data_IF_001653744231
#
_entry.id   IF_001653744231
#
_cell.length_a   1.000
_cell.length_b   1.000
_cell.length_c   1.000
_cell.angle_alpha   90.00
_cell.angle_beta   90.00
_cell.angle_gamma   90.00
#
_symmetry.space_group_name_H-M   'P 1'
#
loop_
_entity.id
_entity.type
_entity.pdbx_description
1 polymer ?
#
# COMPACT_ATOMS: atom_id res chain seq x y z
N UNK A 1 23.87 5.12 15.75
CA UNK A 1 22.88 4.25 15.81
C UNK A 1 23.50 2.80 16.24
N UNK A 2 22.75 1.95 16.53
CA UNK A 2 23.11 0.15 16.49
C UNK A 2 22.76 -0.18 15.66
N UNK A 3 23.56 -1.61 14.47
CA UNK A 3 22.98 -1.96 13.38
C UNK A 3 21.37 -2.60 13.49
N UNK A 4 21.14 -3.22 14.57
CA UNK A 4 19.74 -3.63 14.78
C UNK A 4 18.80 -2.12 14.76
N UNK A 5 19.05 -1.49 14.97
CA UNK A 5 18.00 -0.14 15.28
C UNK A 5 18.03 0.81 13.59
N UNK A 6 19.12 0.37 12.73
CA UNK A 6 19.48 1.01 11.33
C UNK A 6 18.49 -0.43 10.82
N UNK A 7 18.79 -1.41 10.80
CA UNK A 7 17.97 -2.38 10.38
C UNK A 7 16.09 -2.23 10.45
N UNK A 8 15.87 -2.24 11.14
CA UNK A 8 14.73 -1.95 11.62
C UNK A 8 14.24 -0.32 10.58
N UNK A 9 14.93 0.34 10.61
CA UNK A 9 14.67 1.82 9.64
C UNK A 9 14.92 1.43 8.39
N UNK A 10 15.91 0.76 7.91
CA UNK A 10 16.22 0.38 6.51
C UNK A 10 14.62 -0.31 6.08
N UNK A 11 14.24 -1.05 6.56
CA UNK A 11 13.17 -1.76 6.49
C UNK A 11 11.88 -1.01 6.56
N UNK A 12 11.68 0.07 7.06
CA UNK A 12 10.52 1.58 7.24
C UNK A 12 9.83 0.58 8.01
N UNK A 13 10.08 -0.41 9.55
CA UNK A 13 9.18 -1.08 10.27
C UNK A 13 7.79 -0.74 10.49
N UNK A 14 8.06 1.04 10.39
CA UNK A 14 6.17 1.62 10.79
C UNK A 14 5.59 1.34 9.62
N UNK A 15 5.82 1.52 8.68
CA UNK A 15 5.04 1.07 7.08
C UNK A 15 4.48 -0.15 6.87
N UNK A 16 5.41 -0.97 7.39
CA UNK A 16 5.44 -2.72 7.38
C UNK A 16 4.00 -2.97 8.38
N UNK A 17 4.68 -2.53 9.49
CA UNK A 17 3.21 -1.97 10.41
C UNK A 17 1.61 -1.82 10.14
N UNK A 18 1.91 -0.46 9.01
CA UNK A 18 0.32 -0.33 8.67
C UNK A 18 0.32 -1.35 7.76
N UNK A 19 1.01 -1.93 7.05
CA UNK A 19 0.66 -2.94 5.47
C UNK A 19 -0.23 -4.28 6.32
N UNK A 20 0.74 -4.76 7.39
CA UNK A 20 0.09 -5.66 8.68
C UNK A 20 -1.58 -5.64 9.16
N UNK A 21 -1.24 -4.10 9.73
CA UNK A 21 -2.97 -3.84 9.93
C UNK A 21 -3.98 -3.53 9.58
N UNK A 22 -3.93 -3.18 7.98
CA UNK A 22 -4.39 -3.47 6.74
C UNK A 22 -4.64 -4.47 6.24
N UNK A 23 -4.21 -5.23 6.01
CA UNK A 23 -4.36 -6.74 5.67
C UNK A 23 -5.22 -7.69 6.54
N UNK A 24 -4.87 -7.19 7.72
CA UNK A 24 -5.65 -8.33 9.16
C UNK A 24 -6.84 -7.42 8.85
N UNK A 25 -7.22 -5.86 8.85
CA UNK A 25 -8.75 -5.52 8.79
C UNK A 25 -9.35 -5.64 7.58
N UNK A 26 -8.61 -5.89 6.81
CA UNK A 26 -9.37 -6.86 5.51
C UNK A 26 -9.88 -8.00 5.24
N UNK A 27 -8.64 -8.85 6.32
CA UNK A 27 -9.33 -9.69 6.31
C UNK A 27 -10.35 -10.23 7.35
N UNK A 28 -10.31 -9.69 9.00
CA UNK A 28 -11.24 -9.87 9.58
C UNK A 28 -12.47 -9.14 9.66
N UNK A 29 -12.56 -7.28 9.29
CA UNK A 29 -13.63 -6.50 9.41
C UNK A 29 -14.52 -7.12 7.80
N UNK A 30 -13.53 -6.39 6.77
CA UNK A 30 -14.47 -6.44 5.34
C UNK A 30 -14.58 -7.77 4.92
N UNK A 31 -14.08 -9.00 5.47
CA UNK A 31 -15.07 -10.37 5.10
C UNK A 31 -15.63 -11.02 6.14
N UNK A 32 -16.10 -10.23 6.94
CA UNK A 32 -17.15 -10.55 8.60
C UNK A 32 -18.57 -11.34 7.97
N UNK A 33 -19.15 -10.94 7.02
CA UNK A 33 -19.97 -11.41 6.43
C UNK A 33 -19.85 -13.15 6.11
N UNK A 34 -18.58 -13.29 5.59
CA UNK A 34 -17.94 -14.92 5.43
C UNK A 34 -17.57 -15.46 7.20
N UNK A 35 -17.55 -14.84 7.60
CA UNK A 35 -16.94 -15.08 9.28
C UNK A 35 -18.41 -15.59 9.93
N UNK A 36 -19.52 -14.97 9.93
CA UNK A 36 -20.56 -14.98 10.15
C UNK A 36 -21.97 -16.02 9.07
N UNK A 37 -21.77 -16.56 8.55
CA UNK A 37 -22.33 -17.16 7.68
C UNK A 37 -22.69 -18.60 8.20
N UNK A 38 -21.92 -19.20 8.96
CA UNK A 38 -21.91 -20.66 9.61
C UNK A 38 -21.67 -21.49 9.08
N UNK A 39 -20.94 -21.54 7.47
CA UNK A 39 -20.33 -22.44 7.10
C UNK A 39 -19.04 -22.74 7.58
N UNK A 40 -18.83 -23.93 7.84
CA UNK A 40 -17.28 -24.38 8.28
C UNK A 40 -16.50 -23.99 6.78
N UNK A 41 -15.13 -23.61 6.91
CA UNK A 41 -14.33 -23.11 6.15
C UNK A 41 -14.74 -22.88 5.00
N UNK A 42 -15.42 -21.37 5.29
CA UNK A 42 -15.98 -20.26 4.11
C UNK A 42 -14.51 -19.68 4.26
N UNK A 43 -13.76 -19.58 4.91
CA UNK A 43 -12.52 -18.76 4.80
C UNK A 43 -11.11 -19.61 4.75
N UNK A 44 -10.00 -19.33 4.33
CA UNK A 44 -8.92 -19.92 4.84
C UNK A 44 -8.30 -20.19 5.96
N UNK A 45 -7.45 -21.13 6.48
CA UNK A 45 -7.01 -21.10 7.66
C UNK A 45 -6.30 -20.26 8.35
N UNK A 46 -6.27 -19.53 9.59
CA UNK A 46 -5.63 -18.50 10.23
C UNK A 46 -4.41 -18.81 9.87
N UNK A 47 -3.35 -19.87 9.66
CA UNK A 47 -2.25 -20.09 9.24
C UNK A 47 -1.74 -20.01 7.98
N UNK A 48 -2.23 -19.80 6.84
CA UNK A 48 -2.03 -19.88 5.77
C UNK A 48 -2.37 -18.22 5.87
N UNK A 49 -3.17 -17.39 6.16
CA UNK A 49 -3.45 -15.92 5.90
C UNK A 49 -1.99 -15.47 6.21
N UNK A 50 -1.73 -15.88 7.90
CA UNK A 50 -0.52 -15.07 8.70
C UNK A 50 0.66 -15.16 7.59
N UNK A 51 0.96 -16.68 7.28
CA UNK A 51 1.64 -16.92 6.21
C UNK A 51 2.21 -15.71 5.36
N UNK A 52 0.72 -15.83 4.61
CA UNK A 52 1.09 -14.79 3.31
C UNK A 52 1.02 -13.22 3.68
N UNK A 53 0.55 -12.64 4.76
CA UNK A 53 0.54 -11.41 5.45
C UNK A 53 2.16 -11.54 5.56
N UNK A 54 2.73 -12.55 6.41
CA UNK A 54 4.51 -12.37 6.54
C UNK A 54 5.15 -12.64 5.23
N UNK A 55 4.63 -13.13 4.44
CA UNK A 55 5.34 -13.29 2.88
C UNK A 55 4.99 -11.61 2.46
N UNK A 56 4.61 -11.36 2.06
CA UNK A 56 3.87 -9.37 1.82
C UNK A 56 5.01 -8.80 2.30
N UNK A 57 5.12 -9.07 3.73
CA UNK A 57 6.14 -8.16 4.56
C UNK A 57 7.38 -8.33 4.39
N UNK A 58 8.01 -9.76 3.79
CA UNK A 58 9.16 -10.17 3.28
C UNK A 58 9.58 -9.09 2.03
N UNK A 59 8.63 -9.13 1.40
CA UNK A 59 9.07 -9.05 -0.16
C UNK A 59 8.60 -7.38 0.27
N UNK A 60 8.02 -6.41 0.64
CA UNK A 60 8.08 -4.97 1.04
C UNK A 60 9.00 -5.00 1.46
N UNK A 61 9.43 -5.71 2.79
CA UNK A 61 10.76 -4.80 3.23
C UNK A 61 12.18 -4.77 2.42
N UNK A 62 11.90 -6.14 1.58
CA UNK A 62 12.61 -6.23 0.34
C UNK A 62 13.26 -4.94 -0.23
N UNK A 63 11.91 -5.08 -0.79
CA UNK A 63 11.66 -3.50 -1.56
C UNK A 63 12.35 -1.86 -1.67
N UNK A 64 11.84 -1.80 0.19
CA UNK A 64 12.46 -0.90 0.87
C UNK A 64 13.85 -0.62 0.65
N UNK A 65 14.76 -2.37 0.91
CA UNK A 65 16.40 -2.31 1.17
C UNK A 65 16.93 -1.84 -0.48
N UNK A 66 15.88 -2.75 -1.16
CA UNK A 66 16.76 -2.17 -2.35
C UNK A 66 16.27 -1.00 -2.84
N UNK A 67 15.83 -0.37 -2.33
CA UNK A 67 15.14 0.77 -2.63
C UNK A 67 16.57 2.61 -2.15
N UNK A 68 16.38 1.74 -0.91
CA UNK A 68 18.11 2.61 -0.23
C UNK A 68 19.14 2.12 -0.98
N UNK A 69 19.44 1.02 -1.60
CA UNK A 69 20.21 0.48 -2.12
C UNK A 69 20.73 1.20 -3.32
N UNK A 70 19.87 1.62 -4.40
CA UNK A 70 19.32 2.17 -5.27
C UNK A 70 19.56 3.86 -5.57
N UNK A 71 19.38 4.37 -4.21
CA UNK A 71 18.84 6.01 -3.84
C UNK A 71 19.96 6.54 -3.21
N UNK A 72 21.35 6.11 -2.92
CA UNK A 72 22.28 6.36 -2.44
C UNK A 72 23.35 7.67 -2.36
N UNK A 73 23.31 7.74 -3.60
CA UNK A 73 23.69 9.15 -4.34
C UNK A 73 22.43 10.10 -4.19
N UNK A 74 21.31 9.71 -4.29
CA UNK A 74 20.46 10.85 -4.51
C UNK A 74 19.99 10.94 -2.72
N UNK A 75 20.09 10.19 -1.91
CA UNK A 75 20.17 10.46 -0.44
C UNK A 75 20.80 11.18 0.07
N UNK A 76 22.13 11.19 -0.14
CA UNK A 76 23.40 12.14 0.37
C UNK A 76 23.49 13.57 0.37
N UNK A 77 22.19 14.14 -0.92
CA UNK A 77 22.31 15.11 -1.45
C UNK A 77 20.65 15.48 -0.42
N UNK A 78 19.83 14.77 -0.62
CA UNK A 78 18.16 15.14 0.44
C UNK A 78 18.91 15.14 1.61
N UNK A 79 18.76 13.93 2.11
CA UNK A 79 18.49 13.46 3.88
C UNK A 79 20.18 12.59 4.24
N UNK A 80 21.14 13.60 4.11
CA UNK A 80 22.49 13.22 4.55
C UNK A 80 22.71 12.27 5.75
N UNK A 81 22.37 12.86 6.37
CA UNK A 81 21.93 12.33 8.16
C UNK A 81 21.29 11.22 8.58
N UNK A 82 20.24 10.59 7.43
CA UNK A 82 19.51 10.04 7.34
C UNK A 82 20.11 8.32 6.78
N UNK A 83 20.82 8.61 6.41
CA UNK A 83 21.90 7.23 5.51
C UNK A 83 22.08 6.26 6.10
N UNK A 84 21.74 5.39 5.32
CA UNK A 84 21.64 4.08 6.25
C UNK A 84 23.05 3.43 6.06
N UNK A 85 22.59 2.96 4.04
CA UNK A 85 23.53 2.40 3.13
C UNK A 85 24.82 3.22 2.91
N UNK A 86 25.83 2.68 2.38
CA UNK A 86 27.38 3.17 2.31
C UNK A 86 27.86 3.73 4.14
N UNK A 87 26.88 3.99 4.89
CA UNK A 87 27.28 4.44 6.43
C UNK A 87 27.62 3.13 7.07
N UNK A 88 26.51 2.64 7.54
CA UNK A 88 26.11 1.66 8.84
C UNK A 88 26.49 0.15 8.43
N UNK A 89 25.85 -0.10 6.99
CA UNK A 89 25.74 -1.82 6.11
C UNK A 89 26.39 -1.25 5.00
N UNK A 90 27.50 -2.04 4.31
CA UNK A 90 28.18 -2.28 3.04
C UNK A 90 26.82 -2.11 2.22
N UNK A 91 27.18 -1.62 0.93
CA UNK A 91 26.15 -2.12 -0.59
C UNK A 91 26.41 -3.68 -0.93
N UNK A 92 27.23 -4.83 -0.14
CA UNK A 92 27.04 -6.02 -0.05
C UNK A 92 26.23 -6.40 0.71
N UNK A 93 26.66 -5.91 2.17
CA UNK A 93 25.58 -6.02 3.40
C UNK A 93 23.95 -6.55 2.47
N UNK A 94 23.96 -4.65 2.15
CA UNK A 94 22.36 -4.54 1.78
C UNK A 94 22.02 -5.53 0.22
N UNK A 95 22.93 -5.99 -0.32
CA UNK A 95 22.44 -6.58 -0.90
C UNK A 95 21.99 -8.13 -0.43
N UNK A 96 22.63 -8.59 0.28
CA UNK A 96 22.23 -10.07 0.98
C UNK A 96 21.31 -9.77 1.50
N UNK A 97 20.67 -8.92 2.46
CA UNK A 97 19.22 -8.39 2.81
C UNK A 97 18.13 -8.51 2.13
N UNK A 98 18.44 -7.87 0.73
CA UNK A 98 17.47 -8.51 -0.25
C UNK A 98 17.74 -9.09 -0.80
N UNK A 99 18.53 -10.24 -0.78
CA UNK A 99 18.26 -11.66 -1.70
C UNK A 99 17.42 -12.60 -0.22
N UNK A 100 18.06 -12.61 0.78
CA UNK A 100 17.14 -13.02 1.88
C UNK A 100 16.40 -12.78 2.10
N UNK A 101 15.19 -11.52 1.99
CA UNK A 101 14.35 -11.09 2.63
C UNK A 101 13.33 -11.71 1.18
N UNK A 102 13.75 -11.83 -0.23
CA UNK A 102 12.92 -11.49 -0.82
C UNK A 102 12.59 -13.46 -1.08
N UNK A 103 13.55 -14.41 -1.21
CA UNK A 103 13.58 -15.58 -0.95
C UNK A 103 12.80 -16.23 -0.22
N UNK A 104 12.70 -15.76 1.45
CA UNK A 104 12.10 -15.71 2.49
C UNK A 104 10.25 -15.25 2.18
N UNK A 105 10.82 -14.43 1.72
CA UNK A 105 8.85 -14.17 1.38
C UNK A 105 8.24 -15.01 0.22
N UNK A 106 9.20 -15.42 -0.84
CA UNK A 106 8.48 -16.08 -1.83
C UNK A 106 8.67 -17.60 -1.15
N UNK A 107 9.41 -17.96 -0.14
CA UNK A 107 9.28 -19.45 -0.14
C UNK A 107 8.06 -19.30 0.85
N UNK A 108 7.67 -18.68 2.24
CA UNK A 108 6.79 -18.39 3.17
C UNK A 108 5.54 -18.31 2.49
N UNK A 109 5.38 -17.45 1.00
CA UNK A 109 4.58 -17.21 0.13
C UNK A 109 3.74 -18.26 -0.41
N UNK A 110 4.72 -19.37 -1.00
CA UNK A 110 4.80 -20.64 -1.66
C UNK A 110 3.84 -21.50 -0.54
N UNK A 111 4.68 -21.44 0.59
CA UNK A 111 3.75 -22.49 1.46
C UNK A 111 2.58 -22.03 2.06
N UNK A 112 2.20 -20.76 1.84
CA UNK A 112 1.07 -20.34 2.17
C UNK A 112 -0.21 -20.51 1.51
N UNK A 113 0.46 -20.28 -0.23
CA UNK A 113 -0.79 -20.87 -1.30
C UNK A 113 -0.90 -22.54 -1.06
N UNK A 114 0.09 -23.57 -1.15
CA UNK A 114 -0.08 -24.95 -0.92
C UNK A 114 -0.78 -25.42 0.24
N UNK A 115 -0.74 -24.65 1.60
CA UNK A 115 -1.98 -24.66 2.48
C UNK A 115 -2.96 -24.60 2.25
N UNK A 116 -3.64 -23.45 1.31
CA UNK A 116 -4.56 -23.05 0.69
C UNK A 116 -5.45 -22.96 -0.08
N UNK A 117 -4.60 -22.86 -1.40
CA UNK A 117 -4.96 -23.13 -2.57
C UNK A 117 -4.63 -24.43 -3.28
N UNK A 118 -4.14 -25.60 -2.49
CA UNK A 118 -4.12 -26.74 -2.83
C UNK A 118 -3.63 -27.03 -4.47
N UNK A 119 -3.98 -26.92 -5.52
CA UNK A 119 -3.92 -27.15 -7.05
C UNK A 119 -3.39 -25.72 -7.67
N UNK A 120 -4.20 -24.75 -7.32
CA UNK A 120 -3.46 -23.07 -7.52
C UNK A 120 -2.34 -22.22 -6.87
N UNK A 121 -2.18 -23.01 -5.99
CA UNK A 121 -0.93 -22.13 -5.41
C UNK A 121 0.07 -21.21 -6.35
N UNK A 122 0.25 -22.00 -7.37
CA UNK A 122 0.85 -21.24 -8.37
C UNK A 122 0.53 -19.34 -8.30
N UNK A 123 -0.57 -19.53 -8.21
CA UNK A 123 -1.03 -18.25 -8.63
C UNK A 123 -0.71 -17.25 -7.93
N UNK A 124 -0.39 -17.60 -6.51
CA UNK A 124 0.26 -16.64 -5.29
C UNK A 124 1.50 -16.74 -5.89
N UNK A 125 2.60 -17.72 -6.27
CA UNK A 125 3.41 -17.78 -6.35
C UNK A 125 4.30 -16.49 -7.60
N UNK A 126 3.21 -16.47 -8.38
CA UNK A 126 3.22 -15.90 -9.53
C UNK A 126 3.17 -14.10 -9.30
N UNK A 127 2.12 -14.16 -8.58
CA UNK A 127 1.54 -12.72 -8.12
C UNK A 127 2.72 -12.00 -6.96
N UNK A 128 3.20 -13.01 -6.18
CA UNK A 128 4.68 -12.53 -5.11
C UNK A 128 5.75 -12.43 -5.74
N UNK A 129 6.17 -13.45 -7.30
CA UNK A 129 7.48 -13.15 -7.87
C UNK A 129 6.99 -11.36 -8.74
N UNK A 130 5.97 -11.70 -9.56
CA UNK A 130 5.35 -10.75 -9.86
C UNK A 130 5.96 -8.72 -8.99
N UNK A 131 5.28 -9.06 -8.10
CA UNK A 131 5.36 -7.80 -7.15
C UNK A 131 6.86 -7.56 -7.06
N UNK A 132 7.36 -8.80 -6.46
CA UNK A 132 9.08 -8.65 -5.93
C UNK A 132 9.65 -7.92 -7.41
N UNK A 133 8.94 -8.04 -9.00
CA UNK A 133 9.51 -7.98 -9.79
C UNK A 133 9.30 -5.71 -10.41
N UNK A 134 8.04 -5.60 -9.50
CA UNK A 134 8.25 -4.66 -9.75
C UNK A 134 8.55 -3.50 -9.26
N UNK A 135 9.01 -3.72 -7.14
CA UNK A 135 9.17 -3.18 -6.90
C UNK A 135 10.56 -3.14 -7.01
N UNK A 136 11.56 -3.86 -7.89
CA UNK A 136 12.84 -4.00 -7.70
C UNK A 136 12.75 -3.13 -9.41
N UNK A 137 12.09 -3.18 -10.22
CA UNK A 137 12.21 -2.45 -11.28
C UNK A 137 11.82 -1.38 -11.49
N UNK A 138 10.83 -0.93 -9.87
CA UNK A 138 10.74 0.62 -9.35
C UNK A 138 12.14 1.10 -8.91
N UNK A 139 12.47 0.57 -8.23
CA UNK A 139 13.73 1.14 -7.32
C UNK A 139 15.21 1.63 -8.57
N UNK A 140 15.36 0.49 -9.37
CA UNK A 140 16.60 0.76 -10.51
C UNK A 140 16.37 1.60 -11.56
N UNK A 141 14.78 1.60 -12.21
CA UNK A 141 14.51 2.30 -13.30
C UNK A 141 13.50 3.30 -13.61
N UNK A 142 12.36 2.99 -12.57
CA UNK A 142 10.70 3.36 -13.14
C UNK A 142 10.87 4.57 -12.23
N UNK A 143 11.54 4.35 -10.98
CA UNK A 143 11.20 5.89 -9.92
C UNK A 143 11.99 7.13 -10.84
N UNK A 144 13.19 6.84 -11.52
CA UNK A 144 13.48 8.01 -12.33
C UNK A 144 12.82 8.62 -13.48
N UNK A 145 11.63 7.58 -13.86
CA UNK A 145 10.30 8.03 -15.24
C UNK A 145 9.35 8.61 -14.61
N UNK A 146 9.07 9.73 -15.49
CA UNK A 146 7.56 10.51 -15.74
C UNK A 146 6.36 9.80 -14.90
N UNK A 147 6.03 10.02 -14.37
CA UNK A 147 4.77 9.38 -13.15
C UNK A 147 4.57 7.58 -13.15
N UNK A 148 5.47 7.49 -13.84
CA UNK A 148 5.28 5.33 -13.89
C UNK A 148 6.07 5.14 -12.93
N UNK A 149 6.94 6.01 -11.90
CA UNK A 149 7.63 5.48 -10.43
C UNK A 149 6.34 5.30 -9.66
N UNK A 150 5.29 6.40 -9.55
CA UNK A 150 4.36 6.97 -8.86
C UNK A 150 3.14 6.12 -8.76
N UNK A 151 2.64 5.44 -10.11
CA UNK A 151 1.54 4.55 -10.55
C UNK A 151 2.47 3.34 -9.55
N UNK A 152 3.47 2.81 -9.59
CA UNK A 152 3.91 1.49 -9.73
C UNK A 152 3.73 1.32 -7.94
N UNK A 153 4.28 2.51 -7.30
CA UNK A 153 4.01 2.39 -6.02
C UNK A 153 2.80 2.70 -5.50
N UNK A 154 1.57 2.85 -5.91
CA UNK A 154 0.70 3.45 -5.58
C UNK A 154 -0.23 1.76 -6.03
N UNK A 155 -0.07 1.41 -7.44
CA UNK A 155 -0.52 -0.08 -7.56
C UNK A 155 -0.47 -1.25 -6.61
N UNK A 156 1.09 -0.98 -5.95
CA UNK A 156 1.33 -2.27 -5.27
C UNK A 156 0.87 -1.81 -3.32
N UNK A 157 1.11 -0.51 -2.81
CA UNK A 157 -0.16 -0.64 -1.99
C UNK A 157 -1.68 -0.68 -1.96
N UNK A 158 -2.20 0.04 -3.19
CA UNK A 158 -3.38 -0.74 -3.62
C UNK A 158 -3.46 -2.41 -3.23
N UNK A 159 -2.87 -2.95 -3.82
CA UNK A 159 -2.79 -4.44 -4.31
C UNK A 159 -2.55 -4.86 -3.01
N UNK A 160 -1.76 -4.23 -1.55
CA UNK A 160 -1.56 -5.04 -0.58
C UNK A 160 -3.17 -5.28 0.06
N UNK A 161 -3.86 -4.01 -0.06
CA UNK A 161 -5.08 -3.83 0.13
C UNK A 161 -6.04 -5.45 -0.58
N UNK A 162 -6.26 -5.19 -1.84
CA UNK A 162 -6.51 -6.12 -2.51
C UNK A 162 -6.12 -7.48 -2.29
N UNK A 163 -5.14 -8.16 -1.89
CA UNK A 163 -4.92 -9.26 -1.75
C UNK A 163 -5.39 -10.45 -0.93
N UNK A 164 -5.90 -10.09 0.34
CA UNK A 164 -6.81 -10.53 1.78
C UNK A 164 -7.67 -11.04 0.90
N UNK A 165 -8.55 -10.39 -0.01
CA UNK A 165 -9.59 -10.38 -0.52
C UNK A 165 -9.71 -11.88 -1.88
N UNK A 166 -8.14 -10.97 -2.60
CA UNK A 166 -8.30 -12.02 -4.07
C UNK A 166 -7.95 -13.60 -3.55
N UNK A 167 -6.83 -13.87 -2.36
CA UNK A 167 -6.42 -14.77 -1.97
C UNK A 167 -7.71 -15.78 -1.06
N UNK A 168 -8.95 -15.06 -0.64
CA UNK A 168 -10.16 -15.77 -0.22
C UNK A 168 -10.72 -15.97 -1.48
N UNK A 169 -10.70 -15.21 -2.47
CA UNK A 169 -11.55 -15.20 -3.59
C UNK A 169 -11.04 -17.04 -4.31
N UNK A 170 -9.82 -17.25 -4.33
CA UNK A 170 -9.15 -17.70 -5.14
C UNK A 170 -8.82 -18.81 -4.25
N UNK A 171 -9.16 -19.29 -2.64
CA UNK A 171 -9.49 -20.33 -2.24
C UNK A 171 -11.00 -21.20 -2.13
N UNK A 172 -12.00 -19.90 -2.59
CA UNK A 172 -13.50 -20.28 -2.54
C UNK A 172 -13.57 -20.87 -3.96
N UNK A 173 -12.47 -20.40 -5.00
CA UNK A 173 -12.66 -21.03 -6.79
C UNK A 173 -12.44 -22.25 -6.36
N UNK A 174 -11.10 -23.06 -5.61
CA UNK A 174 -10.44 -23.61 -5.43
C UNK A 174 -11.66 -25.03 -4.37
N UNK A 175 -12.62 -24.73 -3.69
CA UNK A 175 -13.55 -25.23 -3.15
C UNK A 175 -14.53 -25.12 -3.23
N UNK A 176 -14.99 -25.85 -4.59
CA UNK A 176 -16.13 -25.48 -5.34
C UNK A 176 -17.75 -25.60 -4.69
N UNK A 177 -17.71 -26.50 -3.37
CA UNK A 177 -18.49 -26.84 -2.63
C UNK A 177 -19.20 -25.79 -1.74
N UNK A 178 -17.68 -25.48 -1.03
CA UNK A 178 -17.86 -24.17 -0.04
C UNK A 178 -18.25 -23.11 -0.74
N UNK A 179 -17.82 -22.64 -2.27
CA UNK A 179 -18.07 -21.77 -3.05
C UNK A 179 -19.94 -21.50 -2.88
N UNK A 180 -20.21 -23.32 -3.71
CA UNK A 180 -21.74 -22.74 -3.55
C UNK A 180 -22.94 -22.48 -2.30
N UNK A 181 -22.46 -22.78 -1.51
CA UNK A 181 -22.78 -22.63 0.00
C UNK A 181 -22.74 -20.76 0.54
N UNK A 182 -21.82 -20.32 0.17
CA UNK A 182 -21.51 -19.02 0.63
C UNK A 182 -21.77 -17.48 -0.40
N UNK A 183 -22.14 -18.33 -2.09
CA UNK A 183 -22.17 -17.80 -3.24
C UNK A 183 -23.45 -16.22 -2.51
N UNK A 184 -24.55 -16.96 -1.93
CA UNK A 184 -25.53 -15.62 -2.06
C UNK A 184 -25.14 -15.14 -0.88
N UNK A 185 -24.26 -15.02 0.22
CA UNK A 185 -23.57 -14.31 1.31
C UNK A 185 -22.48 -13.27 0.22
N UNK A 186 -21.96 -13.88 -0.71
CA UNK A 186 -20.74 -12.81 -0.82
C UNK A 186 -21.69 -12.32 -2.34
N UNK A 187 -23.05 -12.16 -2.95
CA UNK A 187 -23.73 -11.51 -4.04
C UNK A 187 -24.34 -10.71 -2.63
N UNK A 188 -24.78 -11.16 -1.97
CA UNK A 188 -25.79 -9.84 -1.22
C UNK A 188 -24.94 -8.90 -0.08
N UNK A 189 -23.58 -9.76 0.32
CA UNK A 189 -22.67 -8.46 1.27
C UNK A 189 -22.23 -7.39 0.28
N UNK A 190 -22.28 -6.37 0.90
CA UNK A 190 -21.45 -5.43 0.27
C UNK A 190 -19.80 -5.81 0.23
N UNK A 191 -19.30 -6.39 0.86
CA UNK A 191 -18.06 -6.77 1.14
C UNK A 191 -16.79 -6.16 -0.06
N UNK A 192 -17.64 -6.92 -1.39
CA UNK A 192 -16.25 -6.92 -2.16
C UNK A 192 -16.54 -5.65 -3.01
N UNK A 193 -17.53 -4.73 -2.40
CA UNK A 193 -17.49 -3.54 -3.14
C UNK A 193 -16.79 -3.07 -2.04
N UNK A 194 -17.09 -3.08 -0.74
CA UNK A 194 -15.89 -1.92 0.13
C UNK A 194 -14.49 -2.52 -0.34
N UNK A 195 -14.05 -3.21 -0.52
CA UNK A 195 -13.16 -4.09 -0.95
C UNK A 195 -12.30 -3.04 -1.77
N UNK A 196 -13.24 -3.21 -2.45
CA UNK A 196 -12.48 -2.27 -4.06
C UNK A 196 -12.62 -1.00 -3.72
N UNK A 197 -13.63 -0.27 -3.06
CA UNK A 197 -13.54 0.99 -3.17
C UNK A 197 -12.39 1.69 -2.22
N UNK A 198 -11.71 0.87 -0.79
CA UNK A 198 -10.36 1.09 0.39
C UNK A 198 -9.59 0.79 -1.00
N UNK A 199 -9.53 -0.50 -1.79
CA UNK A 199 -8.33 -0.42 -2.28
C UNK A 199 -8.24 0.60 -3.58
N UNK A 200 -9.22 1.35 -4.35
CA UNK A 200 -9.53 2.24 -5.21
C UNK A 200 -8.78 3.87 -4.70
N UNK A 201 -9.11 4.30 -2.52
CA UNK A 201 -8.84 5.42 -2.04
C UNK A 201 -7.07 5.09 -1.33
N UNK A 202 -6.46 3.89 -1.33
CA UNK A 202 -5.71 3.06 -1.09
C UNK A 202 -4.60 3.98 -2.36
N UNK A 203 -4.90 3.28 -3.88
CA UNK A 203 -4.42 4.00 -4.70
C UNK A 203 -4.33 5.40 -4.59
N UNK A 204 -4.97 6.56 -4.97
CA UNK A 204 -5.49 7.44 -5.08
C UNK A 204 -4.51 8.38 -3.86
N UNK A 205 -4.82 7.95 -2.79
CA UNK A 205 -4.32 8.44 -1.52
C UNK A 205 -2.33 8.42 -1.64
N UNK A 206 -2.12 7.13 -2.36
CA UNK A 206 -0.58 6.97 -2.32
C UNK A 206 -0.42 7.78 -3.23
N UNK A 207 -0.94 7.90 -4.55
CA UNK A 207 -0.45 8.26 -6.16
C UNK A 207 -0.31 9.96 -5.70
N UNK A 208 -1.58 10.32 -4.84
CA UNK A 208 -1.42 11.72 -4.49
C UNK A 208 -0.02 12.29 -3.51
N UNK A 209 0.25 11.47 -2.76
CA UNK A 209 0.92 11.54 -1.48
C UNK A 209 2.58 11.00 -2.24
N UNK A 210 2.96 10.55 -3.58
CA UNK A 210 4.16 10.25 -3.80
C UNK A 210 4.51 11.61 -4.80
N UNK A 211 3.35 12.42 -5.59
CA UNK A 211 3.55 13.56 -6.20
C UNK A 211 4.23 14.55 -5.07
N UNK A 212 3.14 14.66 -4.07
CA UNK A 212 3.75 15.40 -2.99
C UNK A 212 5.47 15.44 -2.58
N UNK A 213 5.72 14.02 -2.68
CA UNK A 213 7.19 13.65 -2.03
C UNK A 213 8.37 14.10 -3.08
N UNK A 214 7.74 14.14 -4.14
CA UNK A 214 8.95 14.30 -5.46
C UNK A 214 8.94 16.09 -5.17
N UNK A 215 8.00 16.21 -5.25
CA UNK A 215 8.07 18.19 -4.96
C UNK A 215 8.99 18.20 -3.28
N UNK A 216 9.23 17.51 -2.96
CA UNK A 216 9.77 17.60 -1.18
C UNK A 216 11.38 17.57 -1.66
N UNK A 217 11.45 16.21 -2.75
CA UNK A 217 13.15 15.78 -2.76
C UNK A 217 13.28 16.32 -4.13
N UNK A 218 12.74 17.46 -4.80
CA UNK A 218 13.21 18.19 -6.22
C UNK A 218 15.10 18.41 -6.16
N UNK A 219 15.11 19.06 -5.10
CA UNK A 219 16.91 19.35 -5.30
C UNK A 219 17.73 17.78 -5.48
N UNK A 220 17.69 16.86 -4.81
CA UNK A 220 18.04 15.89 -5.09
C UNK A 220 17.55 14.76 -6.67
N UNK A 221 16.90 15.11 -6.50
CA UNK A 221 15.62 14.66 -8.00
C UNK A 221 16.89 15.40 -9.36
N UNK A 222 16.62 16.57 -9.62
CA UNK A 222 17.35 17.52 -10.19
C UNK A 222 18.97 17.28 -10.32
N UNK A 223 19.34 16.90 -9.17
CA UNK A 223 21.13 16.91 -10.01
C UNK A 223 21.24 15.30 -10.05
N UNK A 224 20.08 14.29 -10.00
CA UNK A 224 20.57 12.87 -10.55
C UNK A 224 19.63 12.62 -11.96
N UNK A 225 18.90 13.74 -12.38
CA UNK A 225 18.63 13.92 -13.75
C UNK A 225 17.35 13.06 -13.37
N UNK A 226 16.55 12.60 -12.69
CA UNK A 226 15.29 12.16 -12.33
C UNK A 226 13.91 13.15 -12.98
N UNK A 227 12.78 12.37 -13.72
CA UNK A 227 11.52 13.32 -14.58
C UNK A 227 10.60 13.24 -14.10
N UNK A 228 10.61 13.27 -12.28
CA UNK A 228 9.57 13.63 -11.59
C UNK A 228 8.37 14.84 -12.26
N UNK A 229 7.31 14.35 -11.89
CA UNK A 229 6.23 15.62 -11.92
C UNK A 229 6.76 17.08 -12.13
N UNK A 230 7.96 17.28 -10.57
CA UNK A 230 7.68 18.59 -10.65
C UNK A 230 8.99 19.03 -11.22
N UNK A 231 9.96 18.42 -11.92
CA UNK A 231 10.67 18.48 -12.80
C UNK A 231 10.71 18.99 -13.89
N UNK A 232 9.59 18.01 -14.34
CA UNK A 232 8.79 18.23 -16.30
C UNK A 232 7.91 18.80 -16.20
N UNK A 233 6.95 19.23 -15.56
CA UNK A 233 5.78 20.39 -15.56
C UNK A 233 6.26 21.43 -15.11
N UNK A 234 6.77 21.20 -13.97
CA UNK A 234 6.73 22.30 -12.68
C UNK A 234 5.61 22.87 -11.81
N UNK A 235 6.32 23.34 -10.71
CA UNK A 235 5.30 23.44 -9.98
C UNK A 235 3.81 23.84 -9.44
N UNK A 236 3.90 24.81 -10.71
CA UNK A 236 2.36 25.14 -10.43
C UNK A 236 1.58 23.96 -11.63
N UNK A 237 1.55 23.41 -12.33
CA UNK A 237 1.24 22.16 -12.96
C UNK A 237 1.38 20.72 -12.10
N UNK A 238 2.32 21.13 -11.19
CA UNK A 238 2.03 19.81 -10.11
C UNK A 238 0.82 20.38 -9.36
N UNK A 239 0.70 21.56 -8.62
CA UNK A 239 -0.26 21.94 -7.72
C UNK A 239 -1.42 21.69 -8.53
N UNK A 240 -1.82 22.25 -9.60
CA UNK A 240 -3.65 21.74 -10.60
C UNK A 240 -3.03 19.94 -10.89
N UNK A 241 -2.63 19.53 -11.18
CA UNK A 241 -2.65 17.98 -10.66
C UNK A 241 -3.08 17.49 -9.07
N UNK A 242 -2.40 17.61 -8.26
CA UNK A 242 -2.61 17.44 -6.83
C UNK A 242 -4.04 18.08 -6.49
N UNK A 243 -4.51 19.39 -7.35
CA UNK A 243 -5.95 19.68 -6.64
C UNK A 243 -6.78 18.86 -7.40
N UNK A 244 -6.73 18.50 -8.42
CA UNK A 244 -7.60 18.04 -9.60
C UNK A 244 -7.97 16.35 -9.20
N UNK A 245 -6.89 15.64 -8.27
CA UNK A 245 -6.15 14.57 -7.55
C UNK A 245 -7.64 14.22 -6.33
N UNK A 246 -6.98 15.63 -5.07
CA UNK A 246 -8.23 15.34 -4.32
C UNK A 246 -9.63 15.63 -4.41
N UNK A 247 -9.72 16.51 -5.80
CA UNK A 247 -11.08 16.28 -6.11
C UNK A 247 -11.90 15.33 -6.13
N UNK A 248 -10.96 14.50 -7.13
CA UNK A 248 -11.49 12.49 -7.25
C UNK A 248 -11.55 12.52 -6.38
N UNK A 249 -10.59 12.49 -5.24
CA UNK A 249 -10.78 11.26 -3.95
C UNK A 249 -12.07 11.74 -2.91
N UNK A 250 -12.62 13.41 -3.39
CA UNK A 250 -13.38 14.01 -2.46
C UNK A 250 -14.38 13.31 -3.22
N UNK A 251 -14.91 13.22 -5.00
CA UNK A 251 -15.62 12.60 -4.84
C UNK A 251 -16.34 11.08 -5.00
N UNK A 252 -14.86 10.11 -4.60
CA UNK A 252 -14.59 9.20 -4.11
C UNK A 252 -15.21 8.48 -3.02
N UNK A 253 -15.08 9.40 -1.94
CA UNK A 253 -15.31 9.41 -0.45
C UNK A 253 -16.88 9.69 -0.17
N UNK A 254 -17.41 10.97 -1.26
CA UNK A 254 -18.94 11.30 -1.25
C UNK A 254 -19.65 9.84 -1.91
N UNK A 255 -18.99 9.18 -2.55
CA UNK A 255 -19.73 7.80 -3.20
C UNK A 255 -19.48 6.51 -2.02
N UNK A 256 -18.64 6.82 -1.17
CA UNK A 256 -18.56 5.95 -0.09
C UNK A 256 -19.15 6.15 0.99
N UNK A 257 -19.18 7.42 1.29
CA UNK A 257 -20.18 7.82 3.05
C UNK A 257 -21.84 7.55 2.62
N UNK A 258 -22.32 7.70 0.95
CA UNK A 258 -23.52 7.29 0.54
C UNK A 258 -23.60 5.96 1.29
N UNK A 259 -22.92 4.43 0.53
CA UNK A 259 -22.30 4.08 0.96
C UNK A 259 -22.75 3.15 2.13
N UNK A 260 -21.82 3.81 2.65
CA UNK A 260 -21.88 3.77 4.62
C UNK A 260 -23.35 3.97 5.27
N UNK A 261 -23.79 5.13 4.57
CA UNK A 261 -25.38 5.38 5.11
C UNK A 261 -26.27 4.43 4.92
N UNK A 262 -26.04 3.69 3.83
CA UNK A 262 -26.75 2.63 3.16
C UNK A 262 -26.85 1.59 4.11
N UNK A 263 -25.77 0.98 4.37
CA UNK A 263 -25.19 0.27 5.41
C UNK A 263 -25.20 0.22 6.70
N UNK A 264 -25.65 1.62 7.20
CA UNK A 264 -25.77 1.82 8.27
C UNK A 264 -25.06 1.43 9.74
N UNK A 265 -23.67 1.48 8.72
CA UNK A 265 -22.60 2.43 9.51
C UNK A 265 -21.84 3.34 9.74
N UNK A 266 -22.61 3.78 10.86
CA UNK A 266 -22.23 5.01 11.06
C UNK A 266 -20.90 5.46 11.42
N UNK A 267 -19.91 5.01 12.21
CA UNK A 267 -18.70 5.32 13.06
C UNK A 267 -18.24 5.25 11.90
N UNK A 268 -17.61 4.56 10.48
CA UNK A 268 -16.88 4.47 9.57
C UNK A 268 -17.36 5.61 9.02
N UNK A 269 -18.75 6.12 8.45
CA UNK A 269 -19.43 7.54 7.90
C UNK A 269 -18.84 8.38 8.85
N UNK A 270 -18.66 8.52 9.73
CA UNK A 270 -17.99 9.36 10.48
C UNK A 270 -16.80 10.47 9.97
N UNK A 271 -16.00 9.23 10.33
CA UNK A 271 -14.38 8.76 9.98
C UNK A 271 -14.32 9.41 8.69
N UNK A 272 -14.84 8.63 7.56
CA UNK A 272 -14.73 8.87 6.08
C UNK A 272 -15.17 10.27 5.74
N UNK A 273 -16.47 10.67 6.14
CA UNK A 273 -16.95 12.70 6.63
C UNK A 273 -15.98 13.32 6.90
N UNK A 274 -15.36 12.97 7.78
CA UNK A 274 -13.75 14.19 8.97
C UNK A 274 -12.95 13.93 7.71
N UNK A 275 -12.38 12.71 7.28
CA UNK A 275 -11.02 12.85 6.34
C UNK A 275 -11.12 13.42 4.49
N UNK A 276 -12.99 13.23 4.19
CA UNK A 276 -13.53 14.01 3.20
C UNK A 276 -13.08 15.76 3.55
N UNK A 277 -13.76 16.12 5.21
CA UNK A 277 -13.75 17.61 5.31
C UNK A 277 -12.26 18.24 5.38
N UNK A 278 -11.27 17.47 6.02
CA UNK A 278 -9.92 17.83 5.91
C UNK A 278 -8.94 17.87 4.41
N UNK A 279 -9.09 16.67 3.77
CA UNK A 279 -8.69 17.12 2.45
C UNK A 279 -9.53 17.60 1.29
N UNK A 280 -10.70 18.10 1.80
CA UNK A 280 -11.37 19.66 0.97
C UNK A 280 -10.90 20.99 1.60
N UNK A 281 -10.35 20.98 2.82
CA UNK A 281 -10.09 22.63 3.37
C UNK A 281 -8.23 22.47 2.81
N UNK A 282 -8.00 21.35 2.93
CA UNK A 282 -6.27 20.82 1.77
C UNK A 282 -6.46 21.36 0.99
N UNK A 283 -7.55 21.82 -0.04
CA UNK A 283 -7.22 22.62 -1.32
C UNK A 283 -6.92 23.92 -1.52
N UNK A 284 -7.59 24.89 0.31
CA UNK A 284 -7.05 25.81 0.57
C UNK A 284 -5.67 26.27 0.43
N UNK A 285 -4.94 25.25 0.94
CA UNK A 285 -3.29 25.25 1.35
C UNK A 285 -3.06 24.89 0.09
N UNK A 286 -2.75 24.52 -0.89
CA UNK A 286 -1.80 23.61 -2.02
C UNK A 286 -1.34 25.00 -3.02
N UNK A 287 -2.64 26.41 -3.07
CA UNK A 287 -2.32 27.80 -3.92
C UNK A 287 -1.11 28.54 -3.21
N UNK A 288 -1.09 28.30 -1.95
CA UNK A 288 0.31 29.14 -1.22
C UNK A 288 1.71 29.10 -1.68
N UNK A 289 2.28 30.27 -1.84
CA UNK A 289 3.88 30.56 -1.71
C UNK A 289 4.97 29.61 -0.96
N UNK A 290 4.33 29.75 0.32
CA UNK A 290 4.78 29.05 1.34
C UNK A 290 4.89 27.63 2.12
N UNK A 291 4.42 26.67 0.76
CA UNK A 291 4.44 25.09 1.14
C UNK A 291 5.40 24.52 1.71
N UNK A 292 4.91 24.26 2.42
CA UNK A 292 6.35 22.50 3.25
C UNK A 292 5.05 21.62 2.57
N UNK A 293 5.92 20.95 1.60
CA UNK A 293 5.74 19.33 1.20
C UNK A 293 5.77 18.44 2.08
N UNK A 294 6.68 18.44 2.63
CA UNK A 294 6.85 17.71 4.26
C UNK A 294 5.69 17.15 5.05
N UNK A 295 5.13 18.53 5.62
CA UNK A 295 4.03 18.95 6.43
C UNK A 295 2.86 18.24 5.57
N UNK A 296 2.39 18.88 4.44
CA UNK A 296 1.76 18.31 3.98
C UNK A 296 1.90 15.93 3.57
N UNK A 297 2.94 15.78 3.45
CA UNK A 297 2.91 14.62 3.18
C UNK A 297 3.26 13.82 4.36
N UNK A 298 3.18 14.60 5.90
CA UNK A 298 3.15 13.66 7.09
C UNK A 298 1.33 13.47 6.84
N UNK A 299 0.70 14.86 6.43
CA UNK A 299 -0.75 15.32 6.80
C UNK A 299 -1.65 14.00 5.69
N UNK A 300 -1.36 13.93 4.70
CA UNK A 300 -1.68 12.72 4.01
C UNK A 300 -1.50 11.70 4.44
N UNK A 301 -0.25 11.04 5.34
CA UNK A 301 0.01 9.93 5.65
C UNK A 301 -1.27 9.85 7.08
N UNK A 302 -1.59 10.62 7.91
CA UNK A 302 -2.67 10.38 9.23
C UNK A 302 -3.78 10.56 8.46
N UNK A 303 -4.21 10.72 7.44
CA UNK A 303 -5.88 10.61 6.92
C UNK A 303 -5.68 8.92 5.87
N UNK A 304 -4.44 8.65 5.45
CA UNK A 304 -4.12 6.72 4.58
C UNK A 304 -4.38 6.19 6.62
N UNK A 305 -4.01 6.54 7.55
CA UNK A 305 -4.48 6.01 8.59
C UNK A 305 -5.51 6.47 9.37
N UNK A 306 -6.32 7.17 9.23
CA UNK A 306 -7.57 7.06 9.86
C UNK A 306 -8.49 6.29 8.90
N UNK A 307 -7.99 6.03 7.45
CA UNK A 307 -8.57 5.19 6.50
C UNK A 307 -8.44 3.70 6.66
N UNK A 308 -7.71 3.30 7.29
CA UNK A 308 -6.80 1.86 7.75
C UNK A 308 -7.80 1.83 8.84
N UNK A 309 -7.90 2.59 10.29
CA UNK A 309 -8.72 2.67 11.57
C UNK A 309 -10.03 2.26 10.96
N UNK A 310 -10.87 3.24 10.28
CA UNK A 310 -12.21 2.95 9.62
C UNK A 310 -12.13 1.41 9.38
N UNK A 311 -11.75 0.73 8.96
CA UNK A 311 -11.96 -0.57 8.40
C UNK A 311 -12.82 -1.80 10.11
N UNK A 312 -12.43 -0.85 11.10
CA UNK A 312 -12.77 -1.31 12.37
C UNK A 312 -14.13 -1.84 12.47
N UNK A 313 -14.79 -0.70 11.63
CA UNK A 313 -16.26 -0.36 11.94
C UNK A 313 -16.88 -0.33 11.23
N UNK A 314 -16.79 -1.17 10.02
CA UNK A 314 -17.37 -1.37 8.84
C UNK A 314 -18.52 -2.61 8.98
#
# INVERSE_FOLDING_TARGET
MNKITAFFKLVRWQNLLMIALMMILVYHSLMSPLHACGVMGALPSALSFLLLLISLIFIVAAGYVINDYFDVEIDKVNKPEQLIVSKIFSETETKVFYVLLTILGIIIGAISGVIALNSKFYIILAILALLTALLYSYSSSYKRKFVVGNIIVSFSVAFAVFLPWLFVMLYLSDNVLILSSVRDVIISSSMSKLVMIYTAFAFLMTLLREIVKDAEDLKGDKLTRCRTIPIVLGIKKMNVILILSILLICMLLIYFTYVLYVMHSYITLIIMSLILLCLALSLTYLPRKDISYHKYSVFLKIMMLLGIISMIFV
#
